data_IF_471756943025
#
_entry.id   IF_471756943025
#
_cell.length_a   1.000
_cell.length_b   1.000
_cell.length_c   1.000
_cell.angle_alpha   90.00
_cell.angle_beta   90.00
_cell.angle_gamma   90.00
#
_symmetry.space_group_name_H-M   'P 1'
#
loop_
_entity.id
_entity.type
_entity.pdbx_description
1 polymer ?
#
# COMPACT_ATOMS: atom_id res chain seq x y z
N UNK A 1 -17.90 20.70 -9.02
CA UNK A 1 -17.70 20.73 -7.72
C UNK A 1 -16.63 20.69 -7.12
N UNK A 2 -16.05 22.24 -5.90
CA UNK A 2 -14.58 21.25 -5.44
C UNK A 2 -14.72 19.77 -4.42
N UNK A 3 -13.73 18.86 -5.30
CA UNK A 3 -13.84 17.62 -4.94
C UNK A 3 -13.94 17.74 -3.09
N UNK A 4 -13.79 17.06 -2.85
CA UNK A 4 -13.94 16.16 -1.49
C UNK A 4 -12.30 16.17 -1.20
N UNK A 5 -11.37 17.20 -0.40
CA UNK A 5 -10.15 17.04 0.14
C UNK A 5 -9.44 15.56 0.14
N UNK A 6 -8.58 15.50 -0.33
CA UNK A 6 -7.97 13.67 -0.61
C UNK A 6 -7.24 14.00 1.35
N UNK A 7 -7.29 12.19 1.58
CA UNK A 7 -6.92 12.14 3.08
C UNK A 7 -5.36 12.57 3.26
N UNK A 8 -4.72 12.90 2.38
CA UNK A 8 -3.40 13.64 2.44
C UNK A 8 -3.16 14.97 2.83
N UNK A 9 -4.31 15.26 1.69
CA UNK A 9 -4.88 17.16 2.40
C UNK A 9 -5.64 17.40 3.63
N UNK A 10 -6.10 16.36 3.78
CA UNK A 10 -7.05 16.49 5.53
C UNK A 10 -6.05 16.72 6.48
N UNK A 11 -4.77 15.26 6.38
CA UNK A 11 -3.69 15.00 7.48
C UNK A 11 -3.13 16.18 7.45
N UNK A 12 -2.50 16.51 6.29
CA UNK A 12 -1.36 17.35 6.35
C UNK A 12 -1.10 18.74 5.32
N UNK A 13 -2.16 18.97 4.61
CA UNK A 13 -2.34 20.11 3.81
C UNK A 13 -1.70 21.20 4.36
N UNK A 14 -2.10 21.53 5.48
CA UNK A 14 -1.74 22.78 6.51
C UNK A 14 -0.40 22.55 6.77
N UNK A 15 0.32 21.64 7.36
CA UNK A 15 1.90 21.31 7.52
C UNK A 15 2.80 21.02 6.87
N UNK A 16 2.30 20.09 5.59
CA UNK A 16 3.67 20.20 4.63
C UNK A 16 2.38 20.18 3.21
N UNK A 17 2.01 21.10 2.99
CA UNK A 17 1.29 21.40 1.79
C UNK A 17 1.84 20.97 0.36
N UNK A 18 3.46 21.25 0.03
CA UNK A 18 4.10 20.56 -0.89
C UNK A 18 4.07 19.08 -0.77
N UNK A 19 4.05 18.67 0.12
CA UNK A 19 4.43 16.97 0.34
C UNK A 19 2.65 17.16 -0.01
N UNK A 20 1.90 16.69 0.23
CA UNK A 20 0.34 16.79 -0.35
C UNK A 20 0.38 17.35 -1.47
N UNK A 21 0.89 18.37 -2.21
CA UNK A 21 0.58 18.14 -3.55
C UNK A 21 1.19 17.23 -4.34
N UNK A 22 2.56 17.05 -4.13
CA UNK A 22 3.04 15.90 -4.78
C UNK A 22 2.75 14.34 -4.70
N UNK A 23 1.75 14.28 -3.43
CA UNK A 23 1.64 13.18 -3.80
C UNK A 23 0.27 12.85 -4.42
N UNK A 24 -1.08 13.85 -4.44
CA UNK A 24 -1.87 14.15 -5.22
C UNK A 24 -1.72 14.32 -6.65
N UNK A 25 -0.63 14.93 -7.43
CA UNK A 25 -0.65 15.07 -8.70
C UNK A 25 0.63 14.41 -9.33
N UNK A 26 1.59 14.28 -8.53
CA UNK A 26 2.57 13.21 -9.04
C UNK A 26 2.95 12.37 -8.89
N UNK A 27 2.68 11.55 -7.17
CA UNK A 27 2.58 9.84 -6.93
C UNK A 27 1.17 9.31 -7.67
N UNK A 28 -0.52 9.95 -6.62
CA UNK A 28 -1.27 9.34 -7.73
C UNK A 28 -2.17 9.64 -8.77
N UNK A 29 -2.12 11.31 -9.41
CA UNK A 29 -2.51 11.43 -10.16
C UNK A 29 -1.42 11.34 -11.79
N UNK A 30 -0.34 10.75 -11.58
CA UNK A 30 0.65 10.90 -12.90
C UNK A 30 1.31 9.01 -12.79
N UNK A 31 2.29 8.80 -11.63
CA UNK A 31 2.89 7.91 -11.51
C UNK A 31 2.30 6.00 -11.58
N UNK A 32 1.19 6.60 -10.92
CA UNK A 32 0.28 5.31 -10.55
C UNK A 32 -0.49 5.20 -11.59
N UNK A 33 -0.63 6.24 -12.52
CA UNK A 33 -1.93 6.22 -13.88
C UNK A 33 -0.97 5.58 -15.08
N UNK A 34 0.58 5.78 -14.95
CA UNK A 34 0.95 5.35 -16.04
C UNK A 34 0.57 3.90 -16.69
N UNK A 35 0.67 3.70 -18.01
CA UNK A 35 -0.05 2.40 -18.52
C UNK A 35 0.75 1.31 -18.91
N UNK A 36 2.40 1.54 -18.62
CA UNK A 36 2.75 0.49 -18.61
C UNK A 36 3.01 -0.79 -17.73
N UNK A 37 2.17 -0.40 -16.74
CA UNK A 37 2.11 -1.39 -15.62
C UNK A 37 0.66 -1.24 -14.86
N UNK A 38 0.13 -2.48 -14.88
CA UNK A 38 -1.40 -1.89 -14.23
C UNK A 38 -1.78 -2.14 -12.80
N UNK A 39 -2.84 -1.39 -12.49
CA UNK A 39 -2.97 -0.64 -10.98
C UNK A 39 -2.87 -2.34 -9.64
N UNK A 40 -2.90 -3.08 -10.37
CA UNK A 40 -2.93 -4.58 -9.58
C UNK A 40 -1.64 -4.43 -9.58
N UNK A 41 -0.74 -4.89 -10.68
CA UNK A 41 0.87 -5.16 -10.76
C UNK A 41 1.25 -3.96 -9.51
N UNK A 42 1.43 -2.73 -9.84
CA UNK A 42 2.23 -1.62 -9.16
C UNK A 42 1.28 -1.94 -7.61
N UNK A 43 0.40 -2.34 -6.96
CA UNK A 43 0.09 -2.66 -5.32
C UNK A 43 0.52 -3.73 -5.20
N UNK A 44 0.83 -4.96 -6.35
CA UNK A 44 1.61 -5.70 -5.63
C UNK A 44 3.20 -5.66 -5.21
N UNK A 45 3.82 -4.57 -6.42
CA UNK A 45 5.56 -3.91 -5.86
C UNK A 45 5.52 -3.32 -4.64
N UNK A 46 4.21 -2.23 -4.60
CA UNK A 46 4.04 -1.51 -3.74
C UNK A 46 4.31 -2.15 -2.10
N UNK A 47 3.20 -3.01 -2.00
CA UNK A 47 3.03 -3.98 -0.91
C UNK A 47 4.53 -4.63 -0.62
N UNK A 48 5.31 -5.87 -1.56
CA UNK A 48 6.17 -6.50 -1.26
C UNK A 48 7.64 -5.36 -0.85
N UNK A 49 7.54 -4.15 -1.18
CA UNK A 49 8.25 -3.55 -1.06
C UNK A 49 8.63 -2.81 -0.04
N UNK A 50 7.19 -2.22 0.52
CA UNK A 50 7.22 -1.84 2.12
C UNK A 50 7.17 -2.87 2.82
N UNK A 51 6.90 -3.98 2.83
CA UNK A 51 6.75 -5.30 3.36
C UNK A 51 8.53 -5.79 3.86
N UNK A 52 9.15 -5.52 2.72
CA UNK A 52 11.05 -5.68 2.65
C UNK A 52 11.78 -4.79 3.45
N UNK A 53 10.99 -3.44 3.40
CA UNK A 53 11.45 -2.23 4.05
C UNK A 53 11.07 -2.00 5.58
N UNK A 54 10.23 -3.13 5.97
CA UNK A 54 9.47 -3.09 7.17
C UNK A 54 8.73 -1.66 7.89
N UNK A 55 8.44 -1.02 6.88
CA UNK A 55 7.25 0.17 6.67
C UNK A 55 5.96 -0.65 7.04
N UNK A 56 5.54 -1.00 8.28
CA UNK A 56 4.62 -1.51 8.48
C UNK A 56 3.63 -0.36 8.77
N UNK A 57 4.16 0.90 9.12
CA UNK A 57 2.70 2.09 9.45
C UNK A 57 2.21 2.38 8.14
N UNK A 58 3.01 2.24 6.43
CA UNK A 58 2.14 2.29 5.29
C UNK A 58 1.44 0.76 4.87
N UNK A 59 1.88 -0.27 4.70
CA UNK A 59 1.49 -1.29 4.82
C UNK A 59 0.22 -1.81 4.29
N UNK A 60 -0.36 -1.86 6.06
CA UNK A 60 -1.74 -1.78 5.47
C UNK A 60 -2.62 -1.19 4.59
N UNK A 61 -2.44 0.30 4.64
CA UNK A 61 -3.06 0.91 3.91
C UNK A 61 -2.65 0.59 2.37
N UNK A 62 -1.51 0.35 1.80
CA UNK A 62 -1.54 -0.69 0.40
C UNK A 62 -1.63 -2.01 0.24
N UNK A 63 -2.10 -2.78 1.40
CA UNK A 63 -2.56 -4.31 1.35
C UNK A 63 -3.85 -3.73 0.94
N UNK A 64 -5.29 -3.22 1.66
CA UNK A 64 -6.22 -2.53 1.19
C UNK A 64 -6.54 -2.40 -0.05
N UNK A 65 -5.48 -0.93 -0.42
CA UNK A 65 -5.40 -1.03 -1.95
C UNK A 65 -5.12 -1.97 -3.03
N UNK A 66 -4.18 -3.28 -2.51
CA UNK A 66 -3.90 -3.96 -3.23
C UNK A 66 -5.01 -4.91 -3.70
N UNK A 67 -6.10 -5.55 -2.81
CA UNK A 67 -7.10 -5.75 -2.72
C UNK A 67 -7.98 -5.12 -3.40
N UNK A 68 -8.21 -4.33 -3.34
CA UNK A 68 -8.99 -3.19 -4.23
C UNK A 68 -8.88 -3.04 -5.73
N UNK A 69 -7.87 -3.06 -6.37
CA UNK A 69 -6.72 -3.12 -7.01
C UNK A 69 -7.08 -4.74 -8.13
N UNK A 70 -7.59 -5.50 -7.32
CA UNK A 70 -7.71 -6.97 -7.96
C UNK A 70 -6.70 -8.38 -7.67
N UNK A 71 -5.77 -7.81 -6.77
CA UNK A 71 -5.48 -8.83 -6.00
C UNK A 71 -5.53 -9.56 -5.37
N UNK A 72 -5.80 -11.12 -5.29
CA UNK A 72 -6.25 -11.88 -4.16
C UNK A 72 -5.55 -12.29 -2.91
N UNK A 73 -6.12 -12.45 -1.95
CA UNK A 73 -5.85 -12.85 -0.54
C UNK A 73 -3.97 -13.87 -0.54
N UNK A 74 -4.68 -14.86 -1.60
CA UNK A 74 -3.89 -16.25 -1.84
C UNK A 74 -2.48 -15.50 -2.56
N UNK A 75 -2.80 -15.03 -3.49
CA UNK A 75 -1.71 -14.23 -4.55
C UNK A 75 -0.89 -13.11 -3.33
N UNK A 76 -1.27 -12.66 -2.54
CA UNK A 76 -0.44 -11.68 -1.74
C UNK A 76 0.20 -12.77 -0.39
N UNK A 77 -0.62 -13.76 -0.33
CA UNK A 77 0.43 -14.90 0.73
C UNK A 77 1.65 -15.29 0.49
N UNK A 78 1.22 -15.74 -1.23
CA UNK A 78 2.43 -16.19 -2.09
C UNK A 78 3.34 -14.90 -2.18
N UNK A 79 3.41 -14.26 -2.34
CA UNK A 79 4.20 -13.01 -2.62
C UNK A 79 4.99 -12.47 -1.37
N UNK A 80 4.08 -12.71 -0.30
CA UNK A 80 4.95 -12.78 1.08
C UNK A 80 5.66 -13.80 1.47
N UNK A 81 5.23 -14.77 1.82
CA UNK A 81 5.58 -15.80 1.36
C UNK A 81 6.96 -16.33 0.75
N UNK A 82 7.15 -15.58 -0.72
CA UNK A 82 7.90 -15.89 -1.22
C UNK A 82 8.93 -14.63 -1.14
N UNK A 83 8.67 -13.72 -0.31
CA UNK A 83 9.57 -12.28 0.11
C UNK A 83 10.62 -13.01 1.20
N UNK A 84 9.70 -14.07 1.79
CA UNK A 84 10.60 -14.23 2.96
C UNK A 84 11.68 -15.07 3.08
N UNK A 85 12.25 -15.28 1.89
CA UNK A 85 13.50 -15.95 1.32
C UNK A 85 14.71 -14.70 0.95
N UNK A 86 14.00 -13.18 0.41
CA UNK A 86 14.73 -12.57 0.25
C UNK A 86 14.66 -10.85 0.69
N UNK A 87 13.81 -11.07 1.99
CA UNK A 87 13.83 -9.90 3.38
C UNK A 87 13.58 -10.59 4.05
N UNK A 88 13.36 -11.47 4.55
CA UNK A 88 14.08 -12.29 5.73
C UNK A 88 12.46 -12.83 6.37
N UNK A 89 12.61 -13.58 6.90
CA UNK A 89 11.28 -14.51 7.92
C UNK A 89 10.66 -13.31 8.89
N UNK A 90 11.34 -12.13 9.54
CA UNK A 90 10.53 -11.00 10.19
C UNK A 90 9.58 -10.36 9.09
N UNK A 91 10.39 -10.05 8.16
CA UNK A 91 9.72 -8.61 7.69
C UNK A 91 7.82 -9.58 6.62
N UNK A 92 8.57 -11.12 6.33
CA UNK A 92 7.21 -11.65 6.23
C UNK A 92 5.81 -12.03 7.18
N UNK A 93 6.22 -12.60 8.55
CA UNK A 93 6.06 -13.08 9.02
C UNK A 93 4.86 -11.05 9.85
N UNK A 94 5.76 -10.33 9.70
CA UNK A 94 4.93 -9.52 9.99
C UNK A 94 3.99 -8.83 9.01
N UNK A 95 4.14 -8.98 7.66
CA UNK A 95 3.52 -8.69 6.57
C UNK A 95 1.89 -9.63 6.59
N UNK A 96 2.29 -10.71 6.72
CA UNK A 96 1.25 -11.97 6.29
C UNK A 96 0.19 -11.49 7.80
N UNK A 97 0.15 -11.14 8.95
CA UNK A 97 -0.23 -10.89 10.45
C UNK A 97 -0.75 -9.25 9.77
N UNK A 98 -0.37 -8.67 8.90
CA UNK A 98 -1.44 -7.60 8.88
C UNK A 98 -2.49 -7.79 7.81
N UNK A 99 -1.82 -8.95 6.31
CA UNK A 99 -3.05 -9.10 5.88
C UNK A 99 -4.03 -10.04 5.88
N UNK A 100 -3.75 -10.59 7.42
CA UNK A 100 -4.88 -11.58 8.40
C UNK A 100 -5.33 -10.92 8.57
N UNK A 101 -5.32 -10.11 9.71
CA UNK A 101 -5.66 -8.97 10.30
C UNK A 101 -7.19 -8.13 9.54
N UNK A 102 -6.49 -7.31 8.26
CA UNK A 102 -7.56 -7.42 7.42
C UNK A 102 -8.25 -7.63 6.57
N UNK A 103 -8.58 -9.04 6.00
CA UNK A 103 -8.88 -10.00 5.51
C UNK A 103 -10.08 -10.80 6.66
N UNK A 104 -9.90 -10.67 7.94
CA UNK A 104 -10.61 -11.28 8.71
C UNK A 104 -11.45 -9.65 9.57
N UNK A 105 -11.24 -8.87 9.00
CA UNK A 105 -11.51 -7.28 9.61
C UNK A 105 -11.36 -7.14 11.01
N UNK A 106 -10.51 -7.02 11.49
CA UNK A 106 -9.83 -7.46 12.87
C UNK A 106 -9.00 -5.67 12.29
N UNK A 107 -9.70 -4.53 13.32
CA UNK A 107 -8.95 -3.17 13.54
C UNK A 107 -7.91 -3.28 13.77
N UNK A 108 -6.88 -3.19 13.13
CA UNK A 108 -5.37 -2.87 13.27
C UNK A 108 -5.80 -1.20 13.32
N UNK A 109 -5.87 -0.58 14.62
CA UNK A 109 -5.75 0.91 14.95
C UNK A 109 -4.47 1.39 14.19
#
# INVERSE_FOLDING_TARGET
>A
MADEPTPAQKALGDFAPKLVELTDEVLFGDVWERPGLSPRDRSLITVTTLAALYRTEQLGNHLRLALANGLTKDELVEAITHLAFYAGWPSAMTAVTQLKDIVEGRNTG
#
